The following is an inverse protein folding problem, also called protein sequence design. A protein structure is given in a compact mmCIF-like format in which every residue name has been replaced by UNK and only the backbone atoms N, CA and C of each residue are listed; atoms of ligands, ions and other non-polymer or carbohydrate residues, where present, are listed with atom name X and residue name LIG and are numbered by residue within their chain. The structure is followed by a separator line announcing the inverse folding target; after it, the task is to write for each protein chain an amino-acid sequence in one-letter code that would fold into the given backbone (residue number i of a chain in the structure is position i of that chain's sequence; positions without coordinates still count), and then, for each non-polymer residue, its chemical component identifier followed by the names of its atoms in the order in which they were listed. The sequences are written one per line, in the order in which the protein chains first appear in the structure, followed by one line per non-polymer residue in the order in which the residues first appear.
data_IF_064792598898
#
_entry.id   IF_064792598898
#
_cell.length_a   1.000
_cell.length_b   1.000
_cell.length_c   1.000
_cell.angle_alpha   90.00
_cell.angle_beta   90.00
_cell.angle_gamma   90.00
#
_symmetry.space_group_name_H-M   'P 1'
#
loop_
_entity.id
_entity.type
_entity.pdbx_description
1 polymer ?
#
# COMPACT_ATOMS: atom_id res chain seq x y z
N UNK A 1 14.25 7.23 2.00
CA UNK A 1 13.37 6.13 2.70
C UNK A 1 12.32 5.52 1.47
N UNK A 2 12.87 4.51 1.61
CA UNK A 2 11.59 3.32 0.28
C UNK A 2 10.20 3.95 -0.03
N UNK A 3 9.57 4.52 -1.13
CA UNK A 3 8.59 5.02 -1.15
C UNK A 3 7.33 4.26 -0.78
N UNK A 4 7.51 2.96 -1.14
CA UNK A 4 6.93 1.95 -1.11
C UNK A 4 7.54 0.55 -0.74
N UNK A 5 7.18 0.15 0.68
CA UNK A 5 7.53 -1.20 0.83
C UNK A 5 6.93 -2.72 0.25
N UNK A 6 7.76 -3.20 -0.66
CA UNK A 6 7.52 -4.57 -1.32
C UNK A 6 7.27 -5.73 0.00
N UNK A 7 6.54 -6.36 -0.59
CA UNK A 7 6.60 -7.31 0.73
C UNK A 7 6.40 -9.04 0.25
N UNK A 8 6.75 -10.02 -0.12
CA UNK A 8 6.90 -10.99 -1.05
C UNK A 8 5.29 -11.72 -0.79
N UNK A 9 4.79 -11.69 0.01
CA UNK A 9 2.53 -12.53 0.09
C UNK A 9 2.13 -11.82 1.31
N UNK A 10 0.83 -11.41 1.66
CA UNK A 10 0.47 -11.18 2.47
C UNK A 10 0.36 -11.89 3.56
N UNK A 11 0.67 -13.01 3.21
CA UNK A 11 0.64 -13.79 4.75
C UNK A 11 1.40 -13.50 6.16
N UNK A 12 2.93 -12.94 5.42
CA UNK A 12 3.56 -12.73 6.80
C UNK A 12 2.96 -11.13 7.49
N UNK A 13 2.26 -10.19 6.60
CA UNK A 13 1.59 -9.11 7.40
C UNK A 13 0.40 -9.86 8.23
N UNK A 14 0.03 -10.73 7.71
CA UNK A 14 -1.71 -10.79 8.39
C UNK A 14 -1.23 -11.59 9.20
N UNK A 15 0.10 -12.70 10.04
CA UNK A 15 0.82 -13.24 10.82
C UNK A 15 0.65 -12.59 11.80
N UNK A 16 1.99 -11.73 11.17
CA UNK A 16 1.99 -10.38 12.25
C UNK A 16 1.32 -9.79 13.36
N UNK A 17 0.30 -8.99 12.30
CA UNK A 17 -1.16 -8.48 12.85
C UNK A 17 -1.70 -8.98 14.20
N UNK A 18 -1.89 -10.10 13.19
CA UNK A 18 -2.09 -11.20 14.48
C UNK A 18 -1.79 -11.72 15.90
N UNK A 19 -0.54 -11.65 15.75
CA UNK A 19 0.50 -11.63 17.23
C UNK A 19 0.27 -10.41 17.58
N UNK A 20 0.59 -9.45 17.09
CA UNK A 20 0.41 -7.75 17.38
C UNK A 20 -1.00 -7.73 18.29
N UNK A 21 -1.98 -8.16 17.90
CA UNK A 21 -3.57 -8.43 18.42
C UNK A 21 -3.17 -9.30 19.50
N UNK A 22 -2.55 -10.21 19.91
CA UNK A 22 -2.62 -10.91 20.98
C UNK A 22 -1.47 -10.56 22.05
N UNK A 23 -0.53 -10.09 21.56
CA UNK A 23 0.43 -9.12 22.55
C UNK A 23 1.37 -8.16 21.24
N UNK A 24 0.91 -6.97 21.94
CA UNK A 24 1.56 -6.25 21.27
C UNK A 24 3.11 -5.27 22.43
N UNK A 25 3.99 -6.08 22.34
CA UNK A 25 4.97 -5.21 22.78
C UNK A 25 5.47 -3.75 22.39
N UNK A 26 6.19 -3.32 23.58
CA UNK A 26 6.56 -2.27 23.71
C UNK A 26 7.84 -1.14 22.19
N UNK A 27 8.16 -2.50 22.17
CA UNK A 27 8.93 -2.15 20.78
C UNK A 27 8.77 -3.59 19.88
N UNK A 28 8.61 -3.50 18.56
CA UNK A 28 8.90 -4.39 17.62
C UNK A 28 10.47 -4.27 16.47
N UNK A 29 11.35 -5.24 17.48
CA UNK A 29 12.59 -5.21 16.52
C UNK A 29 12.59 -5.81 15.71
N UNK A 30 14.18 -6.35 14.55
CA UNK A 30 14.03 -7.73 13.79
C UNK A 30 14.03 -8.91 14.75
N UNK A 31 14.09 -8.97 16.57
CA UNK A 31 14.13 -9.77 16.98
C UNK A 31 12.82 -10.29 17.40
N UNK A 32 12.35 -9.43 17.55
CA UNK A 32 10.67 -9.86 17.85
C UNK A 32 10.44 -10.22 16.31
N UNK A 33 10.54 -10.02 15.20
CA UNK A 33 10.08 -10.84 14.33
C UNK A 33 10.66 -11.89 14.22
N UNK A 34 11.55 -12.31 14.67
CA UNK A 34 12.07 -13.72 14.34
C UNK A 34 11.89 -14.56 15.18
N UNK A 35 11.34 -13.83 16.59
CA UNK A 35 10.79 -14.48 18.09
C UNK A 35 9.81 -15.16 17.31
N UNK A 36 8.65 -14.50 16.42
CA UNK A 36 7.47 -14.96 16.21
C UNK A 36 7.59 -15.81 14.85
N UNK A 37 8.69 -16.00 14.26
CA UNK A 37 9.07 -17.12 13.41
C UNK A 37 8.32 -16.31 12.01
N UNK A 38 8.08 -14.95 12.21
CA UNK A 38 7.19 -14.74 10.81
C UNK A 38 8.50 -13.79 9.93
N UNK A 39 8.23 -14.42 8.86
CA UNK A 39 9.31 -13.85 7.86
C UNK A 39 10.58 -13.64 7.74
N UNK A 40 11.37 -14.61 8.14
CA UNK A 40 12.68 -14.74 7.80
C UNK A 40 13.42 -14.37 6.98
N UNK A 41 14.53 -13.31 6.91
CA UNK A 41 15.14 -12.76 6.05
C UNK A 41 14.15 -12.10 5.38
N UNK A 42 12.96 -11.18 5.84
CA UNK A 42 12.73 -10.07 5.10
C UNK A 42 11.66 -9.61 6.66
N UNK A 43 12.39 -9.79 7.60
CA UNK A 43 12.14 -8.96 8.98
C UNK A 43 12.28 -7.32 8.83
N UNK A 44 13.38 -6.61 8.28
CA UNK A 44 13.60 -5.37 7.95
C UNK A 44 12.01 -4.41 6.84
N UNK A 45 11.17 -5.56 6.04
CA UNK A 45 10.04 -4.94 5.36
C UNK A 45 8.96 -5.36 5.88
N UNK A 46 8.76 -6.20 7.08
CA UNK A 46 7.66 -6.07 7.69
C UNK A 46 7.68 -5.03 9.01
N UNK A 47 8.76 -4.56 9.29
CA UNK A 47 9.07 -3.58 9.95
C UNK A 47 8.76 -1.85 9.46
N UNK A 48 9.08 -1.89 8.00
CA UNK A 48 8.79 -0.52 7.09
C UNK A 48 7.57 -0.43 7.10
N UNK A 49 6.83 -1.93 6.52
CA UNK A 49 5.47 -1.53 6.17
C UNK A 49 4.40 -1.21 7.80
N UNK A 50 4.90 -1.97 8.94
CA UNK A 50 4.73 -1.70 10.55
C UNK A 50 4.54 -0.08 10.48
N UNK A 51 6.03 0.57 10.43
CA UNK A 51 6.19 2.13 10.13
C UNK A 51 5.43 2.79 8.80
N UNK A 52 5.31 2.55 7.98
CA UNK A 52 4.09 3.02 7.11
C UNK A 52 2.76 3.46 7.80
N UNK A 53 2.20 2.33 7.71
CA UNK A 53 1.35 2.27 8.72
C UNK A 53 0.97 2.92 10.21
N UNK A 54 1.95 4.01 10.49
CA UNK A 54 1.88 4.41 11.45
C UNK A 54 1.92 4.26 13.03
N UNK A 55 2.21 2.45 12.96
CA UNK A 55 1.89 1.47 14.23
C UNK A 55 2.73 1.67 15.37
N UNK A 56 3.88 1.88 14.76
CA UNK A 56 5.33 1.79 15.33
C UNK A 56 6.07 2.85 14.87
N UNK A 57 7.24 3.78 15.56
CA UNK A 57 8.06 4.77 15.20
C UNK A 57 9.14 4.54 14.44
N UNK A 58 10.27 5.29 13.85
CA UNK A 58 11.40 5.24 13.14
C UNK A 58 12.29 4.41 14.24
N UNK A 59 11.94 4.44 15.38
CA UNK A 59 12.94 3.14 16.15
C UNK A 59 12.15 2.45 16.41
N UNK A 60 10.89 1.71 16.06
CA UNK A 60 10.42 0.72 16.26
C UNK A 60 9.55 0.71 17.37
N UNK A 61 9.59 1.73 17.75
CA UNK A 61 8.67 1.59 19.26
C UNK A 61 7.15 1.93 19.29
N UNK A 62 6.53 1.59 19.64
CA UNK A 62 5.02 1.56 19.40
C UNK A 62 4.19 2.52 19.42
N UNK A 63 3.84 3.24 18.75
CA UNK A 63 2.23 4.91 18.28
C UNK A 63 1.65 4.59 19.81
N UNK A 64 0.71 5.59 20.49
CA UNK A 64 -0.21 5.18 21.22
C UNK A 64 -1.17 5.23 20.10
N UNK A 65 -1.83 5.62 18.98
CA UNK A 65 -2.77 5.42 18.31
C UNK A 65 -2.96 3.82 18.11
N UNK A 66 -1.25 3.30 17.60
CA UNK A 66 -1.37 2.08 17.13
C UNK A 66 -1.87 0.70 18.28
N UNK A 67 -1.18 1.57 19.29
CA UNK A 67 -2.09 0.75 20.67
C UNK A 67 -3.37 1.19 21.01
N UNK A 68 -3.95 1.87 21.21
CA UNK A 68 -5.20 2.25 20.64
C UNK A 68 -6.43 1.30 19.98
N UNK A 69 -5.46 1.34 18.57
CA UNK A 69 -6.59 0.23 17.59
C UNK A 69 -6.21 -0.85 17.96
N UNK A 70 -5.16 -1.58 18.44
CA UNK A 70 -5.03 -3.07 18.71
C UNK A 70 -5.56 -3.54 19.94
N UNK A 71 -5.90 -2.55 20.71
CA UNK A 71 -6.55 -3.04 22.00
C UNK A 71 -7.83 -3.22 21.90
N UNK A 72 -8.69 -2.60 20.65
CA UNK A 72 -9.97 -2.49 20.43
C UNK A 72 -10.36 -4.47 20.05
N UNK A 73 -11.73 -4.62 20.96
CA UNK A 73 -12.47 -5.71 20.14
C UNK A 73 -12.30 -6.00 18.77
N UNK A 74 -12.75 -7.23 18.20
CA UNK A 74 -13.24 -7.55 16.97
C UNK A 74 -14.31 -7.06 16.35
N UNK A 75 -14.51 -6.63 15.25
CA UNK A 75 -15.50 -5.79 14.83
C UNK A 75 -15.06 -4.10 15.14
N UNK A 76 -14.67 -3.37 15.81
CA UNK A 76 -13.99 -1.95 15.75
C UNK A 76 -12.84 -1.82 15.46
N UNK A 77 -12.09 -2.66 15.77
CA UNK A 77 -10.60 -3.45 15.06
C UNK A 77 -10.30 -2.87 13.41
N UNK A 78 -11.50 -3.97 13.12
CA UNK A 78 -11.24 -3.58 11.45
C UNK A 78 -11.79 -1.96 10.50
N UNK A 79 -13.00 -1.48 11.66
CA UNK A 79 -12.88 0.00 11.56
C UNK A 79 -11.98 0.88 11.61
N UNK A 80 -11.28 0.98 12.95
CA UNK A 80 -10.20 1.38 12.92
C UNK A 80 -8.75 1.10 12.59
N UNK A 81 -8.72 0.23 12.23
CA UNK A 81 -7.80 -0.35 11.39
C UNK A 81 -7.79 -0.13 9.62
N UNK A 82 -8.49 -0.08 9.64
CA UNK A 82 -8.90 0.37 8.08
C UNK A 82 -8.93 2.02 7.54
N UNK A 83 -9.31 3.00 9.05
CA UNK A 83 -8.88 4.27 9.30
C UNK A 83 -7.24 4.56 8.86
N UNK A 84 -6.55 3.44 9.97
CA UNK A 84 -4.95 3.80 9.93
C UNK A 84 -4.78 3.72 8.41
N UNK A 85 -4.83 2.38 7.99
CA UNK A 85 -4.56 2.53 6.31
C UNK A 85 -4.84 2.97 5.25
N UNK A 86 -6.37 3.95 5.42
CA UNK A 86 -6.27 5.32 4.69
C UNK A 86 -5.53 6.08 4.84
N UNK A 87 -5.17 6.01 6.01
CA UNK A 87 -4.67 7.43 6.34
C UNK A 87 -3.23 7.60 5.17
N UNK A 88 -2.44 6.49 6.49
CA UNK A 88 -1.27 5.88 5.57
C UNK A 88 -1.47 6.09 4.12
N UNK A 89 -2.68 5.93 3.15
CA UNK A 89 -2.26 5.63 1.84
C UNK A 89 -2.74 6.95 1.12
N UNK A 90 -3.08 8.24 2.44
CA UNK A 90 -3.93 8.91 2.01
C UNK A 90 -2.91 9.84 0.08
N UNK A 91 -1.76 9.72 0.52
CA UNK A 91 -0.42 9.99 -0.47
C UNK A 91 -0.84 9.41 -2.07
N UNK A 92 -0.74 8.16 -1.88
CA UNK A 92 -0.83 7.12 -3.27
C UNK A 92 -2.51 7.59 -3.70
N UNK A 93 -3.41 8.09 -2.64
CA UNK A 93 -4.76 8.25 -3.56
C UNK A 93 -5.08 9.83 -3.76
N UNK A 94 -4.01 11.08 -2.88
CA UNK A 94 -3.61 12.05 -3.98
C UNK A 94 -3.01 12.42 -5.13
N UNK A 95 -1.88 11.63 -5.56
CA UNK A 95 -1.61 10.73 -6.92
C UNK A 95 -2.88 10.68 -7.63
N UNK A 96 -3.65 10.32 -7.17
CA UNK A 96 -4.61 9.72 -8.75
C UNK A 96 -5.53 10.94 -8.25
N UNK A 97 -5.25 12.20 -7.89
CA UNK A 97 -5.95 13.26 -7.78
C UNK A 97 -5.77 13.39 -9.78
N UNK A 98 -6.79 13.00 -10.41
CA UNK A 98 -6.90 13.34 -12.15
C UNK A 98 -5.96 11.86 -13.10
N UNK A 99 -6.69 11.56 -13.45
CA UNK A 99 -6.58 10.60 -14.96
C UNK A 99 -6.88 11.70 -16.23
N UNK A 100 -5.39 13.07 -16.32
CA UNK A 100 -5.80 13.41 -17.23
C UNK A 100 -5.08 13.02 -18.19
N UNK A 101 -4.12 11.79 -18.29
CA UNK A 101 -3.62 11.11 -19.55
C UNK A 101 -4.37 9.68 -20.55
N UNK A 102 -5.61 10.15 -20.67
CA UNK A 102 -6.21 9.33 -21.10
C UNK A 102 -7.19 9.67 -22.55
N UNK A 103 -6.95 11.42 -22.41
CA UNK A 103 -7.01 12.08 -23.96
C UNK A 103 -6.63 12.54 -24.83
N UNK A 104 -5.03 12.06 -24.84
CA UNK A 104 -4.07 11.89 -25.77
C UNK A 104 -4.53 10.99 -27.19
N UNK A 105 -4.70 10.09 -26.89
CA UNK A 105 -4.84 9.19 -27.63
C UNK A 105 -6.06 9.29 -28.56
N UNK A 106 -7.97 9.73 -27.91
CA UNK A 106 -9.24 9.94 -28.54
C UNK A 106 -9.14 10.84 -29.86
N UNK A 107 -8.22 11.72 -29.17
CA UNK A 107 -8.44 12.92 -29.70
C UNK A 107 -7.59 12.87 -31.30
N UNK A 108 -6.71 11.79 -31.13
CA UNK A 108 -5.63 11.48 -32.39
C UNK A 108 -6.70 10.69 -33.68
N UNK A 109 -7.62 9.90 -33.01
CA UNK A 109 -8.69 9.17 -33.75
C UNK A 109 -9.65 9.82 -33.96
N UNK A 110 -10.07 11.13 -33.49
CA UNK A 110 -10.70 12.18 -34.30
C UNK A 110 -10.56 12.55 -35.90
N UNK A 111 -9.05 13.02 -35.28
CA UNK A 111 -8.17 13.28 -36.45
C UNK A 111 -8.52 12.48 -37.62
N UNK A 112 -7.92 11.36 -37.71
CA UNK A 112 -7.90 10.47 -39.01
C UNK A 112 -9.33 10.52 -39.69
N UNK A 113 -10.59 10.83 -39.04
CA UNK A 113 -11.52 10.43 -40.17
C UNK A 113 -12.00 11.26 -40.84
N UNK A 114 -10.97 12.28 -41.15
CA UNK A 114 -11.56 13.45 -41.95
C UNK A 114 -10.87 13.64 -43.23
N UNK A 115 -9.87 12.62 -43.62
CA UNK A 115 -9.15 12.17 -44.83
C UNK A 115 -9.18 11.21 -45.87
N UNK A 116 -10.10 12.29 -46.57
CA UNK A 116 -10.65 10.90 -47.77
C UNK A 116 -10.11 10.29 -48.84
N UNK A 117 -10.58 9.25 -48.80
CA UNK A 117 -9.51 8.41 -49.51
C UNK A 117 -9.91 8.28 -50.55
N UNK A 118 -9.29 9.07 -51.52
CA UNK A 118 -8.93 9.78 -52.97
C UNK A 118 -7.62 8.73 -53.32
N UNK A 119 -7.78 7.34 -53.74
CA UNK A 119 -6.85 6.54 -54.64
C UNK A 119 -7.69 5.75 -55.67
N UNK A 120 -8.24 6.26 -56.69
CA UNK A 120 -7.88 5.85 -57.75
C UNK A 120 -6.68 5.32 -58.36
N UNK A 121 -6.60 3.97 -58.64
CA UNK A 121 -5.53 3.10 -58.90
C UNK A 121 -5.46 3.07 -60.21
N UNK A 122 -4.95 3.91 -61.68
CA UNK A 122 -4.72 3.43 -62.91
C UNK A 122 -3.82 2.39 -62.68
N UNK A 123 -4.03 1.34 -63.01
CA UNK A 123 -3.28 0.17 -63.61
C UNK A 123 -2.90 0.20 -65.00
N UNK A 124 -1.75 0.59 -65.56
CA UNK A 124 -0.93 0.59 -66.88
C UNK A 124 0.03 -0.19 -66.74
#
# INVERSE_FOLDING_TARGET
MASHPYISGAGNITQMIGFLRNNFPATVSSETVKKYQVASNNESYVINALQFLGVIDEEGKRTEKGHEVFVLPPGEFEKAFASLVREAYTDLFEIRGEPRRVCRRLQLLRKWSHYEQDNEQVFT
#
